data_IF_955424491289
#
_entry.id   IF_955424491289
#
_cell.length_a   1.000
_cell.length_b   1.000
_cell.length_c   1.000
_cell.angle_alpha   90.00
_cell.angle_beta   90.00
_cell.angle_gamma   90.00
#
_symmetry.space_group_name_H-M   'P 1'
#
loop_
_entity.id
_entity.type
_entity.pdbx_description
1 polymer ?
#
# COMPACT_ATOMS: atom_id res chain seq x y z
N UNK A 1 49.74 -40.25 -8.22
CA UNK A 1 49.78 -41.81 -9.54
C UNK A 1 48.45 -41.82 -10.75
N UNK A 2 48.38 -41.53 -11.57
CA UNK A 2 47.84 -42.22 -12.71
C UNK A 2 47.11 -42.95 -12.68
N UNK A 3 45.66 -42.78 -13.15
CA UNK A 3 45.38 -42.77 -14.48
C UNK A 3 45.05 -44.96 -14.73
N UNK A 4 43.78 -45.35 -15.53
CA UNK A 4 43.04 -44.56 -16.89
C UNK A 4 42.10 -45.60 -17.13
N UNK A 5 40.55 -45.50 -17.69
CA UNK A 5 40.05 -46.49 -18.80
C UNK A 5 38.64 -46.80 -18.61
N UNK A 6 37.71 -45.46 -19.11
CA UNK A 6 36.99 -45.87 -20.37
C UNK A 6 36.49 -47.11 -20.85
N UNK A 7 35.10 -47.30 -20.82
CA UNK A 7 34.56 -48.01 -21.64
C UNK A 7 33.31 -46.99 -22.20
N UNK A 8 33.26 -46.83 -23.29
CA UNK A 8 32.68 -46.59 -24.55
C UNK A 8 30.92 -46.73 -24.32
N UNK A 9 30.26 -46.15 -24.28
CA UNK A 9 28.72 -46.86 -24.82
C UNK A 9 28.33 -46.11 -25.31
N UNK A 10 28.75 -46.60 -27.86
CA UNK A 10 27.89 -45.91 -28.79
C UNK A 10 26.72 -45.87 -28.52
N UNK A 11 25.87 -44.47 -28.52
CA UNK A 11 24.31 -44.03 -29.09
C UNK A 11 24.49 -43.54 -30.27
N UNK A 12 25.22 -43.74 -31.26
CA UNK A 12 24.71 -42.95 -32.44
C UNK A 12 23.34 -43.54 -33.27
N UNK A 13 22.23 -42.85 -32.62
CA UNK A 13 21.04 -43.33 -33.67
C UNK A 13 20.16 -41.94 -33.71
N UNK A 14 19.99 -41.18 -34.63
CA UNK A 14 19.41 -40.43 -35.46
C UNK A 14 18.81 -38.75 -34.23
N UNK A 15 19.19 -37.94 -34.39
CA UNK A 15 18.17 -36.63 -34.46
C UNK A 15 17.49 -36.78 -36.04
N UNK A 16 16.36 -36.94 -35.16
CA UNK A 16 14.84 -37.02 -35.95
C UNK A 16 14.73 -35.24 -35.47
N UNK A 17 15.15 -34.60 -36.22
CA UNK A 17 14.66 -32.88 -36.37
C UNK A 17 13.11 -32.94 -36.37
N UNK A 18 12.64 -33.69 -35.25
CA UNK A 18 11.21 -32.96 -35.43
C UNK A 18 11.22 -31.45 -35.36
N UNK A 19 11.36 -30.86 -35.97
CA UNK A 19 11.04 -29.33 -35.95
C UNK A 19 10.31 -28.77 -35.15
N UNK A 20 9.80 -28.24 -33.61
CA UNK A 20 9.09 -27.62 -33.43
C UNK A 20 9.22 -26.39 -33.52
N UNK A 21 8.28 -26.38 -34.81
CA UNK A 21 8.68 -24.69 -35.48
C UNK A 21 7.30 -24.29 -34.65
N UNK A 22 7.89 -23.82 -33.44
CA UNK A 22 7.24 -23.15 -32.43
C UNK A 22 7.07 -21.29 -33.11
N UNK A 23 6.41 -21.41 -34.04
CA UNK A 23 6.27 -19.72 -34.34
C UNK A 23 6.16 -18.62 -33.41
N UNK A 24 6.98 -17.80 -33.53
CA UNK A 24 7.26 -17.19 -32.70
C UNK A 24 6.48 -15.93 -32.74
N UNK A 25 5.74 -15.71 -33.88
CA UNK A 25 4.49 -14.90 -34.24
C UNK A 25 3.02 -15.92 -33.16
N UNK A 26 2.89 -17.34 -33.15
CA UNK A 26 1.82 -17.76 -32.32
C UNK A 26 2.28 -17.27 -31.06
N UNK A 27 3.25 -17.40 -30.25
CA UNK A 27 3.77 -17.27 -28.85
C UNK A 27 3.53 -15.68 -28.83
N UNK A 28 4.43 -14.83 -29.46
CA UNK A 28 3.99 -13.50 -29.50
C UNK A 28 2.61 -13.16 -29.44
N UNK A 29 1.44 -14.07 -29.69
CA UNK A 29 0.09 -13.58 -29.64
C UNK A 29 -0.87 -14.38 -28.77
N UNK A 30 -0.33 -14.96 -28.19
CA UNK A 30 -0.77 -15.83 -27.12
C UNK A 30 -0.14 -14.90 -25.36
N UNK A 31 0.74 -14.49 -25.86
CA UNK A 31 1.46 -13.61 -24.48
C UNK A 31 0.58 -12.24 -24.42
N UNK A 32 0.02 -11.87 -25.61
CA UNK A 32 -0.46 -10.11 -25.86
C UNK A 32 -2.19 -10.39 -25.22
N UNK A 33 -2.48 -11.79 -26.00
CA UNK A 33 -4.11 -12.24 -25.37
C UNK A 33 -4.27 -12.31 -23.73
N UNK A 34 -2.80 -12.73 -23.14
CA UNK A 34 -2.71 -13.72 -21.92
C UNK A 34 -2.30 -12.00 -20.96
N UNK A 35 -1.50 -11.16 -21.73
CA UNK A 35 -1.13 -10.08 -20.65
C UNK A 35 -2.13 -8.53 -20.72
N UNK A 36 -3.23 -9.23 -22.00
CA UNK A 36 -4.18 -8.05 -22.07
C UNK A 36 -5.66 -8.18 -21.70
N UNK A 37 -5.53 -9.51 -20.63
CA UNK A 37 -6.97 -9.81 -20.43
C UNK A 37 -7.14 -9.22 -18.91
N UNK A 38 -8.32 -8.46 -19.15
CA UNK A 38 -8.82 -7.59 -17.80
C UNK A 38 -8.34 -8.54 -16.73
N UNK A 39 -8.92 -9.60 -16.44
CA UNK A 39 -8.98 -10.42 -15.42
C UNK A 39 -7.26 -10.48 -14.79
N UNK A 40 -6.16 -10.96 -15.55
CA UNK A 40 -5.23 -11.05 -15.62
C UNK A 40 -4.31 -10.09 -15.12
N UNK A 41 -4.53 -8.36 -15.61
CA UNK A 41 -4.21 -7.63 -14.67
C UNK A 41 -4.75 -7.05 -13.49
N UNK A 42 -5.83 -7.26 -13.68
CA UNK A 42 -6.86 -7.36 -11.85
C UNK A 42 -6.12 -7.83 -11.24
N UNK A 43 -5.73 -9.07 -11.49
CA UNK A 43 -5.19 -10.16 -10.48
C UNK A 43 -3.87 -9.88 -9.83
N UNK A 44 -2.90 -9.18 -11.33
CA UNK A 44 -1.46 -8.61 -11.03
C UNK A 44 -1.50 -7.36 -10.38
N UNK A 45 -2.42 -6.37 -10.40
CA UNK A 45 -2.41 -5.22 -9.43
C UNK A 45 -2.50 -5.73 -7.97
N UNK A 46 -3.56 -6.62 -8.01
CA UNK A 46 -4.12 -7.45 -6.74
C UNK A 46 -2.99 -7.52 -5.38
N UNK A 47 -2.40 -8.81 -6.15
CA UNK A 47 -0.91 -9.42 -5.93
C UNK A 47 0.24 -8.12 -5.37
N UNK A 48 0.54 -7.36 -6.78
CA UNK A 48 1.52 -6.07 -6.53
C UNK A 48 1.31 -5.22 -4.85
N UNK A 49 -0.33 -4.79 -4.87
CA UNK A 49 -0.37 -3.72 -3.86
C UNK A 49 -0.58 -5.15 -2.24
N UNK A 50 -0.81 -6.51 -2.57
CA UNK A 50 -0.80 -7.13 -1.15
C UNK A 50 0.65 -7.41 -0.77
N UNK A 51 1.38 -7.68 -1.66
CA UNK A 51 3.35 -7.61 -1.16
C UNK A 51 3.92 -6.34 -0.96
N UNK A 52 3.10 -5.36 -1.54
CA UNK A 52 3.31 -4.18 -1.05
C UNK A 52 3.08 -3.77 0.81
N UNK A 53 1.46 -4.04 0.90
CA UNK A 53 1.43 -3.74 2.40
C UNK A 53 2.25 -4.82 3.07
N UNK A 54 2.12 -6.64 3.07
CA UNK A 54 2.58 -7.45 3.82
C UNK A 54 4.11 -6.90 4.02
N UNK A 55 5.22 -6.33 3.20
CA UNK A 55 6.55 -5.81 3.18
C UNK A 55 6.46 -4.98 4.73
N UNK A 56 5.24 -3.89 4.79
CA UNK A 56 4.88 -2.70 5.65
C UNK A 56 4.98 -3.64 7.53
N UNK A 57 4.79 -5.22 7.38
CA UNK A 57 4.48 -5.87 8.92
C UNK A 57 3.74 -5.42 9.61
N UNK A 58 2.27 -4.94 9.64
CA UNK A 58 2.43 -3.90 10.78
C UNK A 58 0.89 -4.30 11.30
N UNK A 59 1.50 -5.15 12.32
CA UNK A 59 0.14 -6.11 12.81
C UNK A 59 -0.95 -5.09 14.18
N UNK A 60 0.01 -3.84 14.18
CA UNK A 60 -0.60 -2.78 15.53
C UNK A 60 -1.27 -1.53 14.73
N UNK A 61 -2.22 -1.33 14.69
CA UNK A 61 -3.07 -0.37 13.97
C UNK A 61 -3.99 0.23 14.45
N UNK A 62 -4.96 1.04 13.58
CA UNK A 62 -6.04 1.86 13.88
C UNK A 62 -6.08 2.32 12.14
N UNK A 63 -7.26 2.47 12.35
CA UNK A 63 -8.08 2.74 10.79
C UNK A 63 -9.74 2.95 10.89
N UNK A 64 -10.32 4.40 10.37
CA UNK A 64 -11.52 4.74 10.29
C UNK A 64 -12.04 3.15 9.01
N UNK A 65 -13.49 2.92 9.31
CA UNK A 65 -13.85 1.42 8.57
C UNK A 65 -15.52 1.97 8.56
N UNK A 66 -15.96 1.81 7.03
CA UNK A 66 -17.62 1.29 7.26
C UNK A 66 -17.48 -0.17 5.89
N UNK A 67 -18.75 -0.40 5.69
CA UNK A 67 -19.56 -1.44 5.06
C UNK A 67 -20.51 -0.19 4.50
N UNK A 68 -20.28 -0.49 2.91
CA UNK A 68 -21.37 0.29 1.27
C UNK A 68 -22.19 -0.97 1.18
N UNK A 69 -23.50 -1.54 1.54
CA UNK A 69 -24.37 -2.09 1.40
C UNK A 69 -25.73 -2.03 1.96
N UNK A 70 -26.53 -2.24 1.00
CA UNK A 70 -28.18 -2.38 1.71
C UNK A 70 -28.28 -2.99 2.83
N UNK A 71 -27.54 -2.84 3.88
CA UNK A 71 -27.77 -3.64 5.14
C UNK A 71 -28.52 -2.71 6.15
N UNK A 72 -28.44 -3.21 7.37
CA UNK A 72 -29.28 -1.96 8.70
C UNK A 72 -27.93 -1.47 9.15
N UNK A 73 -28.93 -0.45 9.37
CA UNK A 73 -28.26 1.11 9.81
C UNK A 73 -26.59 0.85 10.62
N UNK A 74 -26.81 -0.35 11.96
CA UNK A 74 -25.49 -0.30 12.45
C UNK A 74 -24.28 -0.99 12.03
N UNK A 75 -24.70 -1.69 10.36
CA UNK A 75 -23.69 -2.49 10.30
C UNK A 75 -23.12 -1.49 8.86
N UNK A 76 -23.57 -0.65 8.61
CA UNK A 76 -22.71 0.62 7.96
C UNK A 76 -22.39 1.79 8.00
N UNK A 77 -22.23 1.46 9.81
CA UNK A 77 -22.32 3.03 10.32
C UNK A 77 -20.37 2.77 10.59
N UNK A 78 -19.79 4.08 10.34
CA UNK A 78 -18.43 4.28 10.68
C UNK A 78 -17.88 4.20 12.10
N UNK A 79 -16.92 3.00 11.92
CA UNK A 79 -16.13 2.53 13.26
C UNK A 79 -14.57 2.76 12.90
N UNK A 80 -13.67 3.37 14.36
CA UNK A 80 -12.86 2.85 14.22
C UNK A 80 -12.46 1.57 14.68
N UNK A 81 -11.73 0.83 14.04
CA UNK A 81 -11.15 -0.22 13.90
C UNK A 81 -9.50 -0.27 15.08
N UNK A 82 -9.29 -0.58 16.26
CA UNK A 82 -8.16 -1.36 16.68
C UNK A 82 -7.80 -2.76 16.50
N UNK A 83 -6.59 -2.91 15.82
CA UNK A 83 -5.73 -4.05 15.18
C UNK A 83 -4.56 -4.45 15.91
N UNK A 84 -4.38 -5.19 17.30
CA UNK A 84 -3.18 -5.63 18.01
C UNK A 84 -2.71 -6.89 17.75
N UNK A 85 -1.78 -6.85 17.18
CA UNK A 85 -1.31 -8.66 16.93
C UNK A 85 -1.94 -9.30 15.85
N UNK A 86 -1.94 -8.06 15.36
CA UNK A 86 -3.45 -8.88 13.56
C UNK A 86 -4.75 -9.23 13.66
N UNK A 87 -4.80 -9.07 15.04
CA UNK A 87 -6.26 -9.21 15.32
C UNK A 87 -7.23 -8.17 15.45
N UNK A 88 -8.21 -7.89 15.36
CA UNK A 88 -9.22 -6.75 15.59
C UNK A 88 -9.36 -7.14 17.26
N UNK A 89 -9.03 -6.32 17.74
CA UNK A 89 -8.73 -5.98 19.61
C UNK A 89 -10.46 -5.58 19.60
N UNK A 90 -10.61 -3.86 19.26
CA UNK A 90 -11.83 -3.42 19.46
C UNK A 90 -12.14 -2.62 18.45
N UNK A 91 -13.81 -2.16 18.35
CA UNK A 91 -14.07 -1.15 17.25
C UNK A 91 -15.09 -0.27 18.27
N UNK A 92 -14.87 0.97 17.60
CA UNK A 92 -16.08 2.17 18.33
C UNK A 92 -16.71 2.92 17.26
N UNK A 93 -17.59 3.08 17.20
CA UNK A 93 -18.57 3.94 16.78
C UNK A 93 -17.82 5.19 16.26
N UNK A 94 -17.62 6.06 15.36
CA UNK A 94 -17.12 7.41 15.50
C UNK A 94 -18.05 8.58 15.87
N UNK A 95 -18.98 8.23 15.41
CA UNK A 95 -20.21 9.39 15.56
C UNK A 95 -20.64 9.32 17.20
N UNK A 96 -20.87 7.86 17.93
CA UNK A 96 -21.25 8.18 19.05
C UNK A 96 -19.89 7.74 20.46
N UNK A 97 -18.81 7.69 19.64
CA UNK A 97 -17.66 6.70 20.94
C UNK A 97 -18.13 5.94 22.03
N UNK A 98 -19.67 5.06 21.23
CA UNK A 98 -19.68 3.89 22.11
C UNK A 98 -19.02 2.63 21.38
N UNK A 99 -18.67 1.69 22.05
CA UNK A 99 -18.11 0.68 21.36
C UNK A 99 -18.80 -0.71 21.29
N UNK A 100 -18.54 -1.12 19.95
CA UNK A 100 -19.44 -2.27 19.39
C UNK A 100 -18.90 -3.08 20.15
N UNK A 101 -20.44 -4.11 20.17
CA UNK A 101 -20.30 -4.98 21.16
C UNK A 101 -19.31 -6.12 20.68
N UNK A 102 -18.43 -6.69 21.30
CA UNK A 102 -18.38 -8.57 21.15
C UNK A 102 -18.56 -9.07 19.78
N UNK A 103 -19.98 -9.96 20.30
CA UNK A 103 -20.51 -10.48 19.34
C UNK A 103 -20.82 -9.93 17.91
N UNK A 104 -20.39 -8.45 17.44
CA UNK A 104 -20.40 -8.00 16.48
C UNK A 104 -19.41 -7.75 15.83
N UNK A 105 -18.04 -7.72 16.02
CA UNK A 105 -16.91 -7.68 16.00
C UNK A 105 -16.21 -8.57 14.97
N UNK A 106 -17.35 -9.39 14.24
CA UNK A 106 -16.87 -10.32 13.12
C UNK A 106 -17.36 -9.99 12.57
N UNK A 107 -18.44 -8.47 12.48
CA UNK A 107 -18.56 -7.92 11.19
C UNK A 107 -17.61 -7.34 10.19
N UNK A 108 -16.59 -7.08 11.04
CA UNK A 108 -15.16 -6.11 10.32
C UNK A 108 -14.32 -7.19 9.74
N UNK A 109 -13.51 -6.42 9.40
CA UNK A 109 -11.89 -6.85 8.84
C UNK A 109 -11.08 -6.22 8.81
N UNK A 110 -9.58 -7.16 9.22
CA UNK A 110 -8.04 -6.21 9.09
C UNK A 110 -8.17 -6.52 7.63
N UNK A 111 -7.02 -5.34 7.71
CA UNK A 111 -6.79 -5.55 6.64
C UNK A 111 -6.14 -6.58 5.63
N UNK A 112 -5.64 -7.34 6.14
CA UNK A 112 -5.64 -8.45 5.61
C UNK A 112 -6.54 -9.79 5.28
N UNK A 113 -7.58 -8.96 6.40
CA UNK A 113 -9.08 -9.39 6.35
C UNK A 113 -9.70 -9.12 4.66
N UNK A 114 -9.52 -8.21 4.34
CA UNK A 114 -9.96 -7.40 3.74
C UNK A 114 -9.29 -7.76 1.70
N UNK A 115 -8.23 -8.24 1.86
CA UNK A 115 -7.35 -8.93 0.76
C UNK A 115 -7.90 -10.18 0.89
N UNK A 116 -8.34 -10.38 2.18
CA UNK A 116 -8.96 -12.31 1.94
C UNK A 116 -10.37 -12.02 1.29
N UNK A 117 -11.04 -11.30 1.77
CA UNK A 117 -12.12 -10.66 1.02
C UNK A 117 -12.72 -10.38 -0.32
N UNK A 118 -11.48 -9.75 -0.60
CA UNK A 118 -11.20 -9.56 -2.72
C UNK A 118 -10.78 -10.80 -3.17
N UNK A 119 -9.97 -11.20 -2.65
CA UNK A 119 -9.54 -12.77 -3.12
C UNK A 119 -10.68 -13.78 -3.33
N UNK A 120 -11.83 -13.51 -2.42
CA UNK A 120 -12.98 -14.62 -1.99
C UNK A 120 -13.81 -14.49 -2.94
N UNK A 121 -13.76 -12.74 -3.83
CA UNK A 121 -14.63 -12.61 -4.96
C UNK A 121 -13.79 -12.64 -6.46
N UNK A 122 -13.17 -12.74 -6.52
CA UNK A 122 -12.23 -13.31 -7.54
C UNK A 122 -12.40 -14.94 -7.78
N UNK A 123 -11.92 -15.50 -6.54
CA UNK A 123 -12.54 -17.11 -6.70
C UNK A 123 -13.62 -17.57 -6.89
N UNK A 124 -14.50 -17.03 -6.55
CA UNK A 124 -15.76 -17.35 -6.83
C UNK A 124 -16.86 -16.54 -7.91
N UNK A 125 -15.66 -16.03 -9.13
CA UNK A 125 -16.07 -15.58 -10.48
C UNK A 125 -17.59 -14.30 -9.61
N UNK A 126 -17.10 -13.45 -9.22
CA UNK A 126 -18.05 -12.33 -9.21
C UNK A 126 -18.06 -11.45 -9.73
N UNK A 127 -19.39 -11.30 -10.76
CA UNK A 127 -19.36 -9.90 -12.30
C UNK A 127 -18.04 -9.13 -12.18
N UNK A 128 -18.60 -8.34 -10.96
CA UNK A 128 -17.24 -7.19 -11.07
C UNK A 128 -16.62 -7.05 -9.92
N UNK A 129 -15.14 -6.62 -9.82
CA UNK A 129 -14.46 -6.40 -8.75
C UNK A 129 -13.60 -5.23 -9.19
N UNK A 130 -13.76 -3.69 -7.99
CA UNK A 130 -13.21 -2.58 -8.39
C UNK A 130 -12.72 -2.51 -6.89
N UNK A 131 -10.97 -2.06 -6.54
CA UNK A 131 -10.51 -1.97 -5.90
C UNK A 131 -9.78 -0.58 -5.74
N UNK A 132 -9.72 0.02 -5.44
CA UNK A 132 -8.83 1.59 -5.10
C UNK A 132 -8.26 0.97 -4.18
N UNK A 133 -6.17 1.13 -4.07
CA UNK A 133 -5.33 1.23 -3.42
C UNK A 133 -4.18 2.30 -3.39
N UNK A 134 -4.08 2.25 -1.80
CA UNK A 134 -2.88 3.30 -1.26
C UNK A 134 -1.59 3.20 -2.47
N UNK A 135 -0.93 4.04 -3.05
CA UNK A 135 -0.37 3.84 -4.03
C UNK A 135 1.20 3.80 -3.23
N UNK A 136 1.35 3.90 -1.96
CA UNK A 136 2.66 3.60 -1.51
C UNK A 136 2.48 2.58 -0.29
N UNK A 137 1.25 2.41 0.24
CA UNK A 137 1.12 1.00 1.00
C UNK A 137 0.65 -0.07 0.40
N UNK A 138 0.28 0.08 -0.30
CA UNK A 138 -0.49 -0.61 -1.29
C UNK A 138 -1.96 -1.47 -0.10
N UNK A 139 -1.97 -0.99 1.15
CA UNK A 139 -3.69 -1.11 1.47
C UNK A 139 -4.79 -0.79 0.46
N UNK A 140 -6.06 -1.70 0.60
CA UNK A 140 -7.34 -1.56 -0.32
C UNK A 140 -7.93 -0.26 0.67
N UNK A 141 -8.05 1.08 0.11
CA UNK A 141 -8.81 2.01 1.07
C UNK A 141 -10.34 2.13 0.10
N UNK A 142 -10.62 1.45 -0.41
CA UNK A 142 -12.24 1.45 -0.98
C UNK A 142 -12.01 0.46 -2.03
N UNK A 143 -13.43 -0.42 -2.21
CA UNK A 143 -13.50 -1.63 -3.16
C UNK A 143 -15.03 -1.83 -3.19
N UNK A 144 -15.68 -2.15 -4.17
CA UNK A 144 -16.93 -2.75 -4.39
C UNK A 144 -16.71 -4.27 -5.36
N UNK A 145 -17.56 -4.84 -4.83
CA UNK A 145 -17.92 -6.16 -5.35
C UNK A 145 -19.27 -6.34 -5.79
N UNK A 146 -19.43 -6.49 -6.83
CA UNK A 146 -20.63 -7.33 -7.56
C UNK A 146 -20.49 -8.62 -7.87
N UNK A 147 -21.69 -9.44 -7.59
CA UNK A 147 -21.29 -11.22 -8.04
C UNK A 147 -22.27 -11.20 -8.92
N UNK A 148 -23.28 -10.70 -9.27
CA UNK A 148 -24.57 -11.21 -9.96
C UNK A 148 -25.28 -9.37 -10.43
N UNK A 149 -24.83 -9.32 -11.40
CA UNK A 149 -25.42 -7.87 -12.79
C UNK A 149 -26.64 -7.83 -12.35
N UNK A 150 -26.96 -6.79 -12.21
CA UNK A 150 -28.44 -6.28 -11.63
C UNK A 150 -29.44 -6.73 -10.65
N UNK A 151 -28.05 -6.70 -9.31
CA UNK A 151 -28.86 -7.58 -8.21
C UNK A 151 -28.46 -6.38 -7.19
N UNK A 152 -28.98 -5.31 -6.90
CA UNK A 152 -28.00 -4.24 -5.82
C UNK A 152 -28.31 -4.56 -4.30
N UNK A 153 -28.91 -5.73 -4.05
CA UNK A 153 -28.90 -5.87 -2.72
C UNK A 153 -27.88 -7.01 -2.27
N UNK A 154 -27.04 -7.69 -3.31
CA UNK A 154 -25.58 -8.68 -2.87
C UNK A 154 -24.96 -7.87 -2.70
N UNK A 155 -24.71 -6.61 -3.60
CA UNK A 155 -22.76 -5.64 -3.68
C UNK A 155 -22.80 -5.43 -2.53
N UNK A 156 -21.54 -5.47 -1.77
CA UNK A 156 -20.60 -5.47 -1.19
C UNK A 156 -19.55 -4.46 -1.10
N UNK A 157 -19.76 -3.52 -0.71
CA UNK A 157 -18.93 -2.41 -0.64
C UNK A 157 -18.12 -1.77 0.52
N UNK A 158 -16.51 -1.76 0.61
CA UNK A 158 -16.01 -1.01 1.90
C UNK A 158 -15.53 0.54 1.69
N UNK A 159 -14.89 1.10 2.82
CA UNK A 159 -14.36 2.39 2.76
C UNK A 159 -13.03 1.90 4.07
N UNK A 160 -12.01 2.45 4.30
CA UNK A 160 -11.05 2.55 4.89
C UNK A 160 -10.16 4.28 4.89
N UNK A 161 -10.39 5.11 5.79
CA UNK A 161 -10.02 6.09 5.88
C UNK A 161 -8.73 6.21 7.39
N UNK A 162 -7.83 7.00 7.19
CA UNK A 162 -7.19 7.34 9.08
C UNK A 162 -6.58 6.19 8.91
N UNK A 163 -5.48 5.68 8.76
CA UNK A 163 -4.86 4.16 9.04
C UNK A 163 -3.30 5.00 9.74
N UNK A 164 -3.44 4.37 10.79
CA UNK A 164 -2.17 5.31 11.31
C UNK A 164 -1.98 3.72 12.50
N UNK A 165 -0.83 3.75 12.40
CA UNK A 165 0.50 2.43 13.42
C UNK A 165 0.47 2.72 14.52
N UNK A 166 0.03 2.01 15.38
CA UNK A 166 0.01 2.08 16.95
C UNK A 166 1.52 1.62 17.33
N UNK A 167 2.29 2.57 18.25
CA UNK A 167 3.51 2.63 18.89
C UNK A 167 3.41 2.50 20.58
N UNK A 168 3.47 1.95 21.29
CA UNK A 168 3.74 2.61 22.59
C UNK A 168 4.67 2.89 23.52
N UNK A 169 5.44 3.26 24.24
CA UNK A 169 6.33 3.80 25.08
C UNK A 169 6.17 3.75 26.43
N UNK A 170 7.10 4.10 27.20
CA UNK A 170 6.45 4.78 28.42
C UNK A 170 5.62 5.46 28.69
N UNK A 171 5.86 7.03 27.71
CA UNK A 171 4.59 7.86 27.85
C UNK A 171 3.11 7.60 27.46
N UNK A 172 3.24 6.27 26.74
CA UNK A 172 1.71 5.54 26.30
C UNK A 172 1.19 5.75 25.17
N UNK A 173 0.27 5.29 24.73
CA UNK A 173 0.10 4.64 23.21
C UNK A 173 0.07 6.14 22.51
N UNK A 174 0.35 6.23 20.79
CA UNK A 174 0.79 6.85 20.13
C UNK A 174 -0.01 6.04 19.02
N UNK A 175 -0.57 7.05 18.05
CA UNK A 175 -1.00 6.85 16.71
C UNK A 175 0.55 7.67 15.83
N UNK A 176 0.32 6.87 14.52
CA UNK A 176 1.81 7.35 14.09
C UNK A 176 0.85 7.67 12.38
N UNK A 177 0.80 8.55 11.91
CA UNK A 177 0.41 8.97 10.91
C UNK A 177 1.30 9.29 9.76
N UNK A 178 1.07 9.21 8.58
CA UNK A 178 1.84 9.95 7.26
C UNK A 178 1.67 11.60 6.83
N UNK A 179 2.42 12.05 7.31
CA UNK A 179 2.34 13.58 7.35
C UNK A 179 1.60 13.92 6.05
N UNK A 180 0.24 14.53 5.91
CA UNK A 180 0.00 14.94 4.69
C UNK A 180 0.30 16.50 4.30
N UNK A 181 0.86 15.91 3.58
CA UNK A 181 2.18 16.58 2.18
C UNK A 181 1.39 17.40 1.19
N UNK A 182 1.32 18.78 0.73
CA UNK A 182 1.22 19.32 0.10
C UNK A 182 1.25 20.07 -1.45
N UNK A 183 2.91 20.54 -0.86
CA UNK A 183 3.51 20.79 -1.68
C UNK A 183 5.14 20.06 -1.58
N UNK A 184 6.16 20.46 -2.56
CA UNK A 184 7.68 20.54 -2.16
C UNK A 184 8.21 21.26 -3.04
N UNK A 185 9.00 22.38 -2.41
CA UNK A 185 10.30 23.05 -3.23
C UNK A 185 11.76 22.76 -2.93
N UNK A 186 12.25 22.68 -4.30
CA UNK A 186 13.64 22.36 -4.28
C UNK A 186 14.83 23.67 -4.40
N UNK A 187 15.86 23.22 -3.83
CA UNK A 187 16.98 24.70 -3.38
C UNK A 187 18.32 23.47 -3.31
N UNK A 188 18.71 23.70 -4.35
CA UNK A 188 19.92 23.07 -5.51
C UNK A 188 21.37 23.94 -5.20
N UNK A 189 22.20 23.21 -4.13
CA UNK A 189 23.85 24.12 -4.20
C UNK A 189 24.35 24.19 -5.70
N UNK A 190 25.35 24.94 -6.31
CA UNK A 190 26.54 24.88 -7.22
C UNK A 190 27.24 24.34 -6.76
N UNK A 191 27.32 23.49 -6.05
CA UNK A 191 28.94 22.61 -5.32
C UNK A 191 29.05 21.25 -6.22
N UNK A 192 30.18 20.21 -6.31
CA UNK A 192 30.16 18.94 -6.76
C UNK A 192 31.14 18.30 -5.38
N UNK A 193 29.92 17.66 -4.75
CA UNK A 193 28.45 17.19 -5.52
C UNK A 193 27.56 18.47 -5.31
N UNK A 194 26.21 18.04 -5.59
CA UNK A 194 25.30 19.07 -5.41
C UNK A 194 25.03 18.40 -4.35
N UNK A 195 24.51 19.71 -3.52
CA UNK A 195 23.54 19.68 -2.04
C UNK A 195 22.12 20.01 -2.52
N UNK A 196 21.27 19.03 -2.27
CA UNK A 196 19.69 19.17 -2.75
C UNK A 196 18.59 18.83 -0.71
N UNK A 197 18.85 20.61 -0.63
CA UNK A 197 17.41 20.58 0.17
C UNK A 197 16.23 20.83 -0.42
N UNK A 198 14.74 20.17 0.35
CA UNK A 198 13.67 20.37 -0.19
C UNK A 198 12.91 21.40 0.93
N UNK A 199 12.04 21.75 0.66
CA UNK A 199 11.27 22.48 1.74
C UNK A 199 9.79 22.18 1.60
N UNK A 200 9.04 21.07 2.23
CA UNK A 200 8.00 20.26 2.40
C UNK A 200 7.36 20.89 2.99
N UNK A 201 5.58 21.26 2.41
CA UNK A 201 4.72 21.84 2.60
C UNK A 201 3.48 20.71 3.56
N UNK A 202 2.70 21.01 4.04
CA UNK A 202 1.37 20.34 4.64
C UNK A 202 1.09 20.84 5.73
N UNK A 203 0.13 20.21 6.76
CA UNK A 203 0.04 20.18 7.86
C UNK A 203 -0.42 19.16 8.50
N UNK A 204 -1.02 19.45 10.35
CA UNK A 204 -1.32 18.47 10.89
C UNK A 204 -2.57 19.10 11.22
N UNK A 205 -3.74 17.60 11.44
CA UNK A 205 -4.90 17.59 11.02
C UNK A 205 -5.61 17.90 12.38
N UNK A 206 -5.23 17.98 13.69
CA UNK A 206 -5.48 18.39 14.75
C UNK A 206 -4.97 18.98 15.80
N UNK A 207 -4.83 19.32 17.14
CA UNK A 207 -4.41 20.09 17.86
C UNK A 207 -2.90 19.51 18.71
N UNK A 208 -3.44 18.18 18.52
CA UNK A 208 -2.67 16.79 19.39
C UNK A 208 -1.29 16.35 18.54
N UNK A 209 -1.88 16.62 17.05
CA UNK A 209 -0.90 15.90 15.85
C UNK A 209 0.14 16.62 16.20
N UNK A 210 1.39 15.65 16.21
CA UNK A 210 2.70 16.68 16.34
C UNK A 210 3.66 16.49 15.22
N UNK A 211 4.96 16.53 14.99
CA UNK A 211 5.98 16.17 14.18
C UNK A 211 6.50 15.01 15.18
N UNK A 212 6.71 13.95 13.90
CA UNK A 212 7.42 12.69 14.59
C UNK A 212 8.49 12.60 14.51
N UNK A 213 9.06 12.04 12.52
CA UNK A 213 10.33 11.37 12.24
C UNK A 213 9.87 11.86 10.96
N UNK A 214 11.53 11.73 10.38
CA UNK A 214 11.81 11.87 8.59
C UNK A 214 12.53 10.29 8.99
N UNK A 215 12.49 9.77 7.89
CA UNK A 215 12.96 8.85 7.41
C UNK A 215 13.29 8.81 5.69
N UNK A 216 14.49 8.53 5.31
CA UNK A 216 15.04 8.94 3.80
C UNK A 216 15.81 6.95 3.19
N UNK A 217 15.00 6.95 2.18
CA UNK A 217 15.35 5.75 1.61
C UNK A 217 15.91 6.37 0.44
N UNK A 218 16.90 5.58 -0.50
CA UNK A 218 17.80 5.88 -1.98
C UNK A 218 17.53 4.64 -2.49
N UNK A 219 17.23 4.58 -3.71
CA UNK A 219 17.35 3.72 -4.95
C UNK A 219 18.08 4.11 -6.27
N UNK A 220 19.41 4.06 -6.77
CA UNK A 220 20.04 4.99 -6.99
C UNK A 220 19.47 6.51 -7.57
N UNK A 221 18.67 6.96 -8.45
CA UNK A 221 17.35 8.36 -8.92
C UNK A 221 16.25 8.40 -8.33
N UNK A 222 15.91 6.95 -7.56
CA UNK A 222 14.84 7.21 -6.81
C UNK A 222 15.28 8.00 -5.43
N UNK A 223 14.59 8.93 -4.82
CA UNK A 223 14.80 9.13 -3.36
C UNK A 223 13.23 9.61 -2.56
N UNK A 224 12.80 8.68 -1.84
CA UNK A 224 11.52 8.55 -1.61
C UNK A 224 12.33 9.30 0.82
N UNK A 225 11.20 9.93 0.88
CA UNK A 225 11.51 10.99 1.86
C UNK A 225 9.64 10.47 2.64
N UNK A 226 9.96 9.68 3.81
CA UNK A 226 9.09 9.53 4.79
C UNK A 226 8.55 10.39 5.64
N UNK A 227 7.70 11.22 6.06
CA UNK A 227 7.61 11.73 6.95
C UNK A 227 6.16 11.46 7.91
N UNK A 228 6.72 11.26 9.06
CA UNK A 228 5.24 10.92 10.13
C UNK A 228 5.03 11.72 11.20
N UNK A 229 3.14 11.66 11.17
CA UNK A 229 3.11 12.70 12.65
C UNK A 229 3.23 11.43 13.82
N UNK A 230 2.69 12.01 15.19
CA UNK A 230 2.57 11.30 16.11
C UNK A 230 1.27 12.11 16.56
N UNK A 231 0.11 11.33 17.87
CA UNK A 231 -0.48 11.93 18.25
C UNK A 231 -0.99 10.97 20.07
N UNK A 232 -1.29 11.41 20.73
CA UNK A 232 -1.72 10.31 21.98
C UNK A 232 -2.95 9.66 21.54
N UNK A 233 -3.01 8.09 21.23
CA UNK A 233 -4.10 7.42 21.09
C UNK A 233 -5.60 8.05 21.70
N UNK A 234 -5.49 8.57 23.02
CA UNK A 234 -6.42 8.65 23.87
C UNK A 234 -6.82 9.83 23.85
N UNK A 235 -6.18 10.71 23.46
CA UNK A 235 -6.47 12.46 24.00
C UNK A 235 -8.07 13.28 23.02
N UNK A 236 -8.41 13.80 24.16
CA UNK A 236 -9.68 14.52 22.94
C UNK A 236 -8.83 15.65 22.47
N UNK A 237 -8.85 16.13 20.98
CA UNK A 237 -8.34 17.22 20.56
C UNK A 237 -9.22 18.01 19.12
N UNK A 238 -8.64 19.79 19.74
CA UNK A 238 -9.35 20.13 18.73
C UNK A 238 -9.03 20.03 17.67
N UNK A 239 -10.65 19.96 16.56
CA UNK A 239 -10.18 20.02 15.03
C UNK A 239 -10.14 21.00 14.75
N UNK A 240 -8.61 21.55 14.49
CA UNK A 240 -7.83 22.66 13.21
C UNK A 240 -7.20 22.12 12.73
N UNK A 241 -6.65 22.67 11.73
CA UNK A 241 -5.15 22.25 11.07
C UNK A 241 -4.61 23.46 11.15
N UNK A 242 -3.29 23.03 11.27
CA UNK A 242 -2.33 23.77 11.58
C UNK A 242 -1.58 23.46 10.14
N UNK A 243 -0.92 25.09 9.78
CA UNK A 243 0.18 24.41 8.65
C UNK A 243 1.18 24.54 9.08
N UNK A 244 2.22 23.50 8.58
CA UNK A 244 3.58 23.15 8.59
C UNK A 244 4.33 23.40 7.32
N UNK A 245 5.65 23.60 7.59
CA UNK A 245 6.39 23.42 6.90
C UNK A 245 7.75 23.27 7.58
N UNK A 246 8.54 21.90 6.52
CA UNK A 246 10.14 21.32 7.14
C UNK A 246 11.06 21.46 5.85
N UNK A 247 11.80 21.42 6.32
CA UNK A 247 13.27 21.73 5.52
C UNK A 247 13.77 20.55 5.59
N UNK A 248 13.99 19.95 5.19
CA UNK A 248 15.26 18.44 4.79
C UNK A 248 15.85 18.29 4.13
N UNK A 249 17.52 18.28 4.32
CA UNK A 249 18.54 17.99 3.60
C UNK A 249 18.58 16.65 2.72
N UNK A 250 18.46 16.38 1.82
CA UNK A 250 18.15 15.10 1.00
C UNK A 250 19.57 14.23 1.11
N UNK A 251 19.67 13.07 1.94
CA UNK A 251 20.60 12.20 2.06
C UNK A 251 21.34 11.81 0.36
N UNK A 252 22.58 11.33 0.71
CA UNK A 252 23.27 10.84 -0.50
C UNK A 252 24.41 12.30 -1.71
N UNK A 253 24.80 11.69 -2.67
CA UNK A 253 25.71 12.24 -3.39
C UNK A 253 24.76 12.59 -4.60
N UNK A 254 24.34 13.67 -5.36
CA UNK A 254 23.82 13.91 -6.47
C UNK A 254 24.77 14.47 -7.74
N UNK A 255 24.63 13.39 -9.21
CA UNK A 255 25.39 13.90 -9.84
C UNK A 255 24.78 14.90 -10.81
N UNK A 256 25.44 15.63 -11.38
CA UNK A 256 24.83 16.28 -12.63
C UNK A 256 24.51 15.68 -13.99
N UNK A 257 24.08 15.66 -14.92
CA UNK A 257 23.13 15.05 -15.27
C UNK A 257 22.04 14.03 -15.24
N UNK A 258 21.43 14.19 -14.46
CA UNK A 258 20.72 12.99 -14.35
C UNK A 258 19.30 13.38 -13.74
N UNK A 259 18.04 12.65 -14.31
CA UNK A 259 17.02 12.82 -13.29
C UNK A 259 16.73 11.92 -12.53
N UNK A 260 16.35 12.90 -11.53
CA UNK A 260 15.92 12.21 -10.16
C UNK A 260 14.39 11.95 -10.30
N UNK A 261 13.66 11.29 -9.17
CA UNK A 261 12.13 11.21 -8.70
C UNK A 261 12.56 11.26 -7.41
N UNK A 262 11.79 12.05 -7.09
CA UNK A 262 11.60 12.24 -5.25
C UNK A 262 9.90 12.14 -4.90
N UNK A 263 9.81 11.27 -3.93
CA UNK A 263 8.48 10.70 -3.38
C UNK A 263 8.72 11.91 -1.70
N UNK A 264 7.91 12.62 -1.76
CA UNK A 264 7.73 12.85 -0.05
C UNK A 264 6.45 12.28 0.31
N UNK A 265 5.78 11.03 1.00
CA UNK A 265 4.66 10.75 1.12
C UNK A 265 3.82 10.35 0.00
N UNK A 266 2.51 11.59 0.07
CA UNK A 266 1.84 11.30 -1.42
C UNK A 266 2.23 12.29 -2.64
N UNK A 267 3.14 13.37 -2.31
CA UNK A 267 3.72 13.85 -3.48
C UNK A 267 5.18 13.59 -4.31
N UNK A 268 4.98 13.27 -5.49
CA UNK A 268 6.07 13.29 -6.30
C UNK A 268 6.29 14.51 -6.66
N UNK A 269 7.83 14.48 -7.26
CA UNK A 269 8.61 15.31 -7.68
C UNK A 269 9.72 14.93 -8.44
N UNK A 270 9.73 15.32 -10.06
CA UNK A 270 10.97 15.51 -10.68
C UNK A 270 12.13 16.40 -10.62
N UNK A 271 13.13 16.17 -10.69
CA UNK A 271 14.30 17.38 -10.91
C UNK A 271 15.30 16.92 -11.93
N UNK A 272 15.67 17.71 -12.70
CA UNK A 272 17.34 17.45 -13.22
C UNK A 272 18.64 17.83 -12.71
N UNK A 273 19.37 17.73 -12.24
CA UNK A 273 20.63 18.27 -11.59
C UNK A 273 21.78 17.82 -12.86
#
# INVERSE_FOLDING_TARGET
MRRSAYLLFLCVSLFAIIGCTTNEGEIGKIIKEEVENPDFILLSEFNINKSRWQVRNLDNYQFDFRWICFCEHDYISPVTITVGDGIIRDAIYTETQIPVQVNKLNRYKTIDGLFSFIRDAYDGNAHQVAISYDPHDGYPFEGSVDYVEMIVDEEKGFEIRNLMKLESDENGTWLIGRFPANGISLQVTKSIPALVNITVQGYLSDSCTLFHQIKQRREENLVVVEITTRRPKDAFCAQVITEMTKNIRLEGNFSIGQNYKLIVNSVEKRFDL
#
